data_IF_085145629859
#
_entry.id   IF_085145629859
#
_cell.length_a   1.000
_cell.length_b   1.000
_cell.length_c   1.000
_cell.angle_alpha   90.00
_cell.angle_beta   90.00
_cell.angle_gamma   90.00
#
_symmetry.space_group_name_H-M   'P 1'
#
loop_
_entity.id
_entity.type
_entity.pdbx_description
1 polymer ?
#
# COMPACT_ATOMS: atom_id res chain seq x y z
N UNK A 1 -38.16 -9.76 5.29
CA UNK A 1 -37.61 -8.20 6.23
C UNK A 1 -36.21 -8.44 6.46
N UNK A 2 -35.29 -8.60 5.00
CA UNK A 2 -33.94 -8.22 5.27
C UNK A 2 -33.59 -7.40 3.94
N UNK A 3 -34.01 -7.18 3.59
CA UNK A 3 -33.21 -6.68 2.28
C UNK A 3 -32.65 -4.67 2.40
N UNK A 4 -32.85 -4.28 3.68
CA UNK A 4 -32.05 -3.23 4.04
C UNK A 4 -30.63 -3.23 4.04
N UNK A 5 -29.94 -4.52 4.37
CA UNK A 5 -28.48 -4.79 5.13
C UNK A 5 -27.68 -4.76 3.49
N UNK A 6 -27.72 -5.08 2.61
CA UNK A 6 -27.19 -4.87 0.99
C UNK A 6 -26.51 -3.91 1.04
N UNK A 7 -26.84 -2.87 1.36
CA UNK A 7 -26.15 -1.30 0.98
C UNK A 7 -25.50 -0.61 1.67
N UNK A 8 -25.16 -0.92 2.88
CA UNK A 8 -23.97 -1.07 4.16
C UNK A 8 -23.23 -0.86 3.76
N UNK A 9 -21.75 -0.03 3.18
CA UNK A 9 -20.55 -0.10 2.82
C UNK A 9 -19.52 0.54 4.60
N UNK A 10 -18.36 0.11 4.64
CA UNK A 10 -17.56 0.34 5.57
C UNK A 10 -17.13 1.55 5.17
N UNK A 11 -16.99 2.83 5.53
CA UNK A 11 -16.12 3.73 5.63
C UNK A 11 -15.73 4.28 6.88
N UNK A 12 -14.34 4.67 6.58
CA UNK A 12 -13.36 4.82 7.78
C UNK A 12 -13.90 4.23 9.00
N UNK A 13 -14.11 2.96 8.96
CA UNK A 13 -14.96 2.53 9.89
C UNK A 13 -16.46 2.91 10.44
N UNK A 14 -16.98 3.85 9.73
CA UNK A 14 -18.29 3.79 10.16
C UNK A 14 -19.28 2.90 8.79
N UNK A 15 -20.20 2.26 9.71
CA UNK A 15 -21.19 1.14 8.20
C UNK A 15 -22.04 2.75 7.92
N UNK A 16 -21.68 3.13 6.72
CA UNK A 16 -22.73 4.13 5.88
C UNK A 16 -23.90 2.94 5.06
N UNK A 17 -24.71 3.36 4.76
CA UNK A 17 -25.73 3.09 4.17
C UNK A 17 -26.25 4.11 2.70
N UNK A 18 -24.74 4.18 1.69
CA UNK A 18 -24.83 5.27 0.38
C UNK A 18 -24.28 4.05 -0.17
N UNK A 19 -25.00 4.61 -1.62
CA UNK A 19 -24.77 4.04 -2.74
C UNK A 19 -23.20 4.32 -3.53
N UNK A 20 -22.05 3.59 -3.02
CA UNK A 20 -21.04 4.32 -3.49
C UNK A 20 -20.31 3.20 -4.43
N UNK A 21 -19.20 3.05 -5.77
CA UNK A 21 -18.69 1.47 -5.92
C UNK A 21 -17.98 1.42 -5.04
N UNK A 22 -17.87 -0.01 -4.87
CA UNK A 22 -16.74 -0.76 -3.95
C UNK A 22 -15.36 -0.89 -4.94
N UNK A 23 -14.51 -0.63 -4.22
CA UNK A 23 -12.99 -1.00 -4.89
C UNK A 23 -12.29 -1.67 -3.66
N UNK A 24 -11.48 -2.83 -3.44
CA UNK A 24 -10.67 -3.25 -3.19
C UNK A 24 -9.30 -2.43 -3.25
N UNK A 25 -8.82 -2.19 -2.12
CA UNK A 25 -7.37 -1.56 -1.96
C UNK A 25 -6.24 -2.60 -1.51
N UNK A 26 -5.53 -2.70 -2.13
CA UNK A 26 -4.35 -3.74 -1.83
C UNK A 26 -3.09 -2.48 -1.42
N UNK A 27 -2.23 -2.72 -0.77
CA UNK A 27 -1.07 -1.71 -0.18
C UNK A 27 0.23 -2.17 -1.23
N UNK A 28 0.20 -1.69 -2.35
CA UNK A 28 0.93 -1.83 -3.47
C UNK A 28 1.32 -0.48 -4.36
N UNK A 29 2.05 -0.16 -4.46
CA UNK A 29 2.33 1.26 -4.97
C UNK A 29 3.83 1.60 -5.34
N UNK A 30 4.82 2.63 -5.78
CA UNK A 30 5.91 3.05 -6.32
C UNK A 30 6.69 3.10 -4.98
N UNK A 31 6.02 3.85 -3.63
CA UNK A 31 5.91 3.80 -2.32
C UNK A 31 6.32 2.70 -1.65
N UNK A 32 5.78 2.09 -1.60
CA UNK A 32 5.72 0.67 -1.17
C UNK A 32 7.13 0.24 -0.47
N UNK A 33 7.46 -0.06 0.93
CA UNK A 33 8.89 -0.56 1.05
C UNK A 33 8.97 -1.90 0.59
N UNK A 34 10.44 -2.63 0.36
CA UNK A 34 10.53 -4.08 -0.17
C UNK A 34 11.30 -4.55 1.11
N UNK A 35 10.66 -5.57 1.71
CA UNK A 35 11.79 -5.97 2.85
C UNK A 35 12.25 -7.25 2.15
N UNK A 36 13.96 -7.42 2.49
CA UNK A 36 14.34 -8.63 2.20
C UNK A 36 14.81 -9.20 3.04
N UNK A 37 14.51 -10.90 3.78
CA UNK A 37 15.38 -11.37 4.82
C UNK A 37 16.42 -11.86 4.03
N UNK A 38 17.41 -11.31 4.68
CA UNK A 38 19.17 -11.69 4.62
C UNK A 38 19.19 -13.07 4.83
N UNK A 39 18.80 -13.77 5.99
CA UNK A 39 18.53 -15.43 6.22
C UNK A 39 18.38 -16.19 5.18
N UNK A 40 16.92 -16.41 5.14
CA UNK A 40 16.39 -17.21 4.05
C UNK A 40 15.92 -16.63 2.75
N UNK A 41 16.46 -15.43 2.31
CA UNK A 41 16.23 -14.48 0.92
C UNK A 41 14.55 -14.45 0.40
N UNK A 42 13.76 -14.19 1.48
CA UNK A 42 12.57 -13.96 1.41
C UNK A 42 12.19 -12.36 1.27
N UNK A 43 11.15 -12.15 0.45
CA UNK A 43 10.94 -10.80 0.00
C UNK A 43 9.30 -10.73 0.69
N UNK A 44 9.69 -9.67 1.41
CA UNK A 44 7.96 -9.33 2.01
C UNK A 44 7.53 -7.81 1.03
N UNK A 45 6.53 -7.23 0.84
CA UNK A 45 5.85 -6.11 0.08
C UNK A 45 4.80 -6.16 1.07
N UNK A 46 5.51 -4.14 1.34
CA UNK A 46 3.96 -3.37 2.44
C UNK A 46 4.17 -4.01 3.97
N UNK A 47 3.44 -3.81 4.05
CA UNK A 47 2.19 -2.88 4.21
C UNK A 47 2.60 -1.54 4.20
N UNK A 48 3.82 -1.09 4.91
CA UNK A 48 4.33 0.25 5.14
C UNK A 48 4.80 1.04 3.67
N UNK A 49 4.94 2.30 3.45
CA UNK A 49 5.32 2.86 2.37
C UNK A 49 6.31 4.42 2.91
N UNK A 50 6.97 4.47 2.45
CA UNK A 50 7.74 5.99 2.54
C UNK A 50 6.72 7.22 2.16
N UNK A 51 5.87 6.98 1.64
CA UNK A 51 4.69 8.26 0.91
C UNK A 51 5.53 9.25 0.58
N UNK A 52 4.88 10.63 1.50
CA UNK A 52 5.69 11.82 0.84
C UNK A 52 7.10 12.19 0.68
N UNK A 53 7.84 11.33 1.68
CA UNK A 53 9.48 10.80 2.07
C UNK A 53 10.33 10.24 0.43
N UNK A 54 9.25 9.82 -0.40
CA UNK A 54 10.15 9.05 -1.58
C UNK A 54 11.18 9.61 -1.52
N UNK A 55 11.20 11.07 -2.65
CA UNK A 55 12.43 11.68 -3.45
C UNK A 55 13.44 11.89 -1.68
N UNK A 56 13.62 11.34 -0.61
CA UNK A 56 14.93 11.51 0.59
C UNK A 56 14.55 10.25 1.16
N UNK A 57 14.16 9.79 1.30
CA UNK A 57 14.36 8.16 1.81
C UNK A 57 14.75 6.62 0.62
N UNK A 58 14.41 6.80 -0.32
CA UNK A 58 14.74 5.94 -1.87
C UNK A 58 15.80 6.24 -1.69
N UNK A 59 16.40 4.42 -2.40
CA UNK A 59 17.83 4.99 -2.99
C UNK A 59 18.04 5.80 -4.45
N UNK A 60 17.17 5.57 -4.85
CA UNK A 60 17.93 6.76 -6.20
C UNK A 60 18.10 7.99 -6.30
N UNK A 61 17.32 8.30 -4.95
CA UNK A 61 17.66 9.94 -4.48
C UNK A 61 18.44 10.11 -3.33
N UNK A 62 19.50 8.89 -2.91
CA UNK A 62 20.50 9.08 -2.22
C UNK A 62 19.95 8.84 -0.42
N UNK A 63 18.66 7.67 -0.42
CA UNK A 63 17.70 7.44 0.60
C UNK A 63 18.57 6.10 0.88
N UNK A 64 18.00 5.47 1.83
CA UNK A 64 18.49 3.79 2.13
C UNK A 64 17.52 2.69 1.71
N UNK A 65 15.94 3.09 1.82
CA UNK A 65 14.94 2.19 1.87
C UNK A 65 14.82 1.95 0.58
N UNK A 66 14.76 0.27 0.02
CA UNK A 66 14.38 -0.04 -1.39
C UNK A 66 12.59 0.20 -1.12
N UNK A 67 12.32 0.80 -2.29
CA UNK A 67 11.09 0.78 -2.48
C UNK A 67 10.28 0.12 -4.32
N UNK A 68 9.01 0.28 -4.08
CA UNK A 68 9.17 0.41 -5.90
C UNK A 68 9.49 1.28 -7.16
N UNK A 69 9.43 1.88 -6.80
CA UNK A 69 9.50 3.21 -7.81
C UNK A 69 11.28 3.35 -7.83
N UNK A 70 12.27 2.99 -6.43
CA UNK A 70 13.26 2.47 -5.93
C UNK A 70 14.00 1.32 -6.83
N UNK A 71 13.15 0.25 -6.80
CA UNK A 71 13.45 -0.75 -7.89
C UNK A 71 13.21 -0.09 -9.39
N UNK A 72 12.29 0.11 -10.24
CA UNK A 72 11.67 0.60 -10.99
C UNK A 72 12.86 1.71 -12.25
N UNK A 73 13.46 2.71 -11.30
CA UNK A 73 14.32 3.87 -11.73
C UNK A 73 15.87 2.78 -11.66
N UNK A 74 16.25 1.88 -10.92
CA UNK A 74 17.21 1.04 -10.91
C UNK A 74 17.50 0.00 -11.67
N UNK A 75 16.30 -0.65 -12.39
CA UNK A 75 16.38 -1.80 -12.93
C UNK A 75 16.73 -1.11 -14.46
#
# INVERSE_FOLDING_TARGET
>A
MNYLLKNVRLIDGIRANIAVPDTVSLPLGGDTVIHINEKDKSVQVGSDSVGYRLEQETLPFGGQIISGTGIALTA
#
